data_IF_619637755536
#
_entry.id   IF_619637755536
#
_cell.length_a   1.000
_cell.length_b   1.000
_cell.length_c   1.000
_cell.angle_alpha   90.00
_cell.angle_beta   90.00
_cell.angle_gamma   90.00
#
_symmetry.space_group_name_H-M   'P 1'
#
loop_
_entity.id
_entity.type
_entity.pdbx_description
1 polymer ?
#
# COMPACT_ATOMS: atom_id res chain seq x y z
N UNK A 1 -50.56 -21.70 -33.05
CA UNK A 1 -48.81 -22.29 -33.08
C UNK A 1 -48.66 -20.65 -34.90
N UNK A 2 -48.24 -19.67 -33.58
CA UNK A 2 -47.73 -18.56 -34.32
C UNK A 2 -46.66 -18.62 -34.20
N UNK A 3 -45.16 -18.74 -34.91
CA UNK A 3 -44.16 -18.76 -35.14
C UNK A 3 -43.86 -16.86 -34.47
N UNK A 4 -43.65 -16.15 -33.84
CA UNK A 4 -42.79 -14.87 -33.84
C UNK A 4 -41.32 -15.15 -33.73
N UNK A 5 -40.60 -15.16 -34.71
CA UNK A 5 -39.41 -14.80 -35.17
C UNK A 5 -39.00 -13.41 -34.77
N UNK A 6 -38.50 -13.25 -33.36
CA UNK A 6 -38.19 -11.72 -32.60
C UNK A 6 -36.29 -12.17 -33.07
N UNK A 7 -35.43 -11.68 -34.06
CA UNK A 7 -34.53 -11.73 -34.04
C UNK A 7 -33.84 -11.40 -32.91
N UNK A 8 -32.71 -12.20 -32.54
CA UNK A 8 -31.65 -11.90 -31.52
C UNK A 8 -30.74 -10.51 -32.19
N UNK A 9 -31.15 -9.37 -31.96
CA UNK A 9 -30.33 -8.60 -32.31
C UNK A 9 -28.77 -8.39 -31.12
N UNK A 10 -28.09 -9.69 -31.76
CA UNK A 10 -26.84 -9.20 -31.24
C UNK A 10 -26.22 -7.70 -31.10
N UNK A 11 -26.37 -6.62 -30.35
CA UNK A 11 -25.85 -5.55 -29.35
C UNK A 11 -24.28 -6.50 -28.94
N UNK A 12 -23.58 -6.22 -30.54
CA UNK A 12 -22.11 -6.21 -30.36
C UNK A 12 -21.45 -4.82 -29.00
N UNK A 13 -21.38 -5.32 -28.16
CA UNK A 13 -20.65 -4.32 -27.03
C UNK A 13 -19.31 -4.28 -27.80
N UNK A 14 -19.37 -3.58 -28.77
CA UNK A 14 -17.98 -2.88 -29.40
C UNK A 14 -17.58 -2.37 -27.94
N UNK A 15 -16.22 -3.06 -27.28
CA UNK A 15 -15.71 -2.26 -26.11
C UNK A 15 -15.52 -1.10 -25.91
N UNK A 16 -15.95 -0.26 -25.22
CA UNK A 16 -16.22 0.87 -25.00
C UNK A 16 -14.54 0.81 -24.02
N UNK A 17 -13.48 0.93 -25.25
CA UNK A 17 -12.07 1.68 -25.20
C UNK A 17 -11.56 2.92 -24.20
N UNK A 18 -12.50 2.72 -22.79
CA UNK A 18 -12.20 3.98 -22.06
C UNK A 18 -10.70 4.99 -22.45
N UNK A 19 -10.81 5.79 -23.60
CA UNK A 19 -9.90 6.46 -24.03
C UNK A 19 -10.47 8.02 -23.49
N UNK A 20 -8.99 8.41 -22.28
CA UNK A 20 -9.17 9.47 -21.52
C UNK A 20 -10.08 10.98 -22.15
N UNK A 21 -10.88 11.15 -21.63
CA UNK A 21 -11.33 12.88 -22.23
C UNK A 21 -9.70 13.86 -22.14
N UNK A 22 -8.97 13.59 -21.33
CA UNK A 22 -7.59 14.47 -20.82
C UNK A 22 -6.50 13.57 -20.40
N UNK A 23 -5.62 13.19 -21.00
CA UNK A 23 -4.45 12.82 -20.36
C UNK A 23 -3.70 13.18 -19.31
N UNK A 24 -3.21 12.21 -18.40
CA UNK A 24 -2.42 12.85 -17.29
C UNK A 24 -0.87 13.92 -17.54
N UNK A 25 -0.65 14.32 -17.22
CA UNK A 25 1.10 14.54 -17.22
C UNK A 25 1.64 13.53 -16.25
N UNK A 26 0.97 13.28 -15.41
CA UNK A 26 1.83 12.28 -14.22
C UNK A 26 1.64 10.79 -15.17
N UNK A 27 3.31 10.54 -14.72
CA UNK A 27 3.76 8.71 -15.25
C UNK A 27 3.66 8.18 -13.46
N UNK A 28 3.45 7.00 -13.92
CA UNK A 28 4.23 5.99 -12.72
C UNK A 28 4.69 4.93 -13.07
N UNK A 29 5.69 4.51 -12.58
CA UNK A 29 6.47 3.27 -12.68
C UNK A 29 6.50 2.26 -11.54
N UNK A 30 6.82 1.45 -11.64
CA UNK A 30 7.00 0.55 -10.82
C UNK A 30 6.27 -1.00 -11.08
N UNK A 31 6.53 -2.44 -9.80
CA UNK A 31 5.72 -3.28 -10.15
C UNK A 31 3.80 -3.17 -10.49
N UNK A 32 3.46 -2.48 -9.64
CA UNK A 32 2.10 -2.29 -10.14
C UNK A 32 1.21 -0.97 -10.43
N UNK A 33 2.24 -0.75 -11.61
CA UNK A 33 2.06 0.80 -12.10
C UNK A 33 1.16 0.16 -13.10
N UNK A 34 0.30 0.77 -13.63
CA UNK A 34 -0.65 0.60 -15.61
C UNK A 34 0.61 0.19 -16.68
N UNK A 35 0.81 -0.87 -17.19
CA UNK A 35 1.37 -1.05 -18.56
C UNK A 35 0.98 -0.37 -19.75
N UNK A 36 2.04 0.09 -20.29
CA UNK A 36 1.65 0.95 -21.93
C UNK A 36 0.38 1.33 -21.57
N UNK A 37 0.13 1.94 -21.07
CA UNK A 37 -1.74 3.08 -20.91
C UNK A 37 -0.90 4.66 -20.48
N UNK A 38 -1.23 5.45 -21.25
CA UNK A 38 -1.55 6.95 -20.52
C UNK A 38 -2.52 6.78 -19.52
N UNK A 39 -2.41 7.93 -18.24
CA UNK A 39 -3.22 8.19 -16.99
C UNK A 39 -4.03 8.85 -17.77
N UNK A 40 -5.39 9.00 -17.54
CA UNK A 40 -6.30 9.77 -17.62
C UNK A 40 -6.21 10.96 -16.17
N UNK A 41 -6.57 12.21 -17.02
CA UNK A 41 -6.20 13.36 -15.76
C UNK A 41 -7.58 12.84 -14.44
N UNK A 42 -7.18 12.76 -13.09
CA UNK A 42 -8.29 12.26 -12.41
C UNK A 42 -8.28 10.42 -11.88
N UNK A 43 -7.47 10.61 -12.88
CA UNK A 43 -7.71 8.58 -12.72
C UNK A 43 -7.15 8.36 -11.59
N UNK A 44 -7.37 7.45 -10.31
CA UNK A 44 -6.57 6.77 -9.50
C UNK A 44 -5.63 5.68 -9.86
N UNK A 45 -4.18 5.95 -9.46
CA UNK A 45 -2.91 5.17 -10.08
C UNK A 45 -2.31 4.07 -8.70
N UNK A 46 -2.96 4.52 -7.32
CA UNK A 46 -2.26 3.58 -6.39
C UNK A 46 -3.69 3.56 -5.75
N UNK A 47 -4.00 2.67 -4.97
CA UNK A 47 -4.63 2.59 -3.18
C UNK A 47 -4.07 1.16 -2.71
N UNK A 48 -4.60 1.64 -1.64
CA UNK A 48 -4.34 0.40 -0.37
C UNK A 48 -5.96 0.17 0.79
N UNK A 49 -6.69 -0.82 0.74
CA UNK A 49 -7.85 -0.48 1.58
C UNK A 49 -7.14 -1.76 3.16
N UNK A 50 -6.04 -1.49 3.39
CA UNK A 50 -5.57 -2.14 4.47
C UNK A 50 -6.24 -2.99 5.26
N UNK A 51 -6.89 -4.42 4.19
CA UNK A 51 -7.41 -5.54 4.64
C UNK A 51 -6.50 -6.77 5.37
N UNK A 52 -5.33 -6.22 4.55
CA UNK A 52 -3.64 -6.66 5.12
C UNK A 52 -2.72 -5.99 5.12
N UNK A 53 -1.44 -5.99 5.66
CA UNK A 53 -0.39 -5.51 5.12
C UNK A 53 0.39 -5.76 4.30
N UNK A 54 0.19 -5.20 2.79
CA UNK A 54 0.71 -5.63 1.64
C UNK A 54 2.15 -5.17 1.44
N UNK A 55 3.14 -6.29 1.71
CA UNK A 55 4.24 -6.04 1.92
C UNK A 55 4.80 -6.25 0.39
N UNK A 56 4.64 -6.25 -0.44
CA UNK A 56 4.77 -6.07 -2.05
C UNK A 56 4.49 -4.50 -2.35
N UNK A 57 3.80 -3.71 -1.84
CA UNK A 57 3.58 -2.31 -1.77
C UNK A 57 4.32 -1.31 -0.53
N UNK A 58 4.51 -2.21 0.77
CA UNK A 58 4.78 -1.09 1.81
C UNK A 58 6.25 -1.75 2.23
N UNK A 59 7.65 -0.89 2.59
CA UNK A 59 8.16 -2.01 2.89
C UNK A 59 8.64 -0.69 4.49
N UNK A 60 8.90 -1.44 5.37
CA UNK A 60 9.50 -1.10 6.85
C UNK A 60 10.90 -0.18 6.71
N UNK A 61 10.89 0.76 7.14
CA UNK A 61 12.41 1.09 7.93
C UNK A 61 12.42 0.86 9.27
N UNK A 62 13.44 0.23 9.38
CA UNK A 62 14.47 -0.08 10.43
C UNK A 62 15.50 0.49 10.68
N UNK A 63 15.33 1.58 11.52
CA UNK A 63 16.38 2.06 11.79
C UNK A 63 16.27 2.86 13.56
N UNK A 64 17.35 3.48 14.51
CA UNK A 64 17.07 3.96 15.69
C UNK A 64 18.00 5.85 14.92
N UNK A 65 17.73 6.05 14.06
CA UNK A 65 18.43 7.07 13.22
C UNK A 65 17.56 8.74 13.57
N UNK A 66 16.84 8.51 13.95
CA UNK A 66 15.90 9.44 14.91
C UNK A 66 15.07 10.67 13.56
N UNK A 67 14.95 10.08 11.97
CA UNK A 67 14.69 10.05 10.87
C UNK A 67 15.06 11.40 10.32
N UNK A 68 16.45 12.27 10.98
CA UNK A 68 16.91 13.65 10.62
C UNK A 68 16.22 14.70 11.73
N UNK A 69 15.22 14.62 12.56
CA UNK A 69 14.68 15.21 13.51
C UNK A 69 15.10 14.59 14.75
N UNK A 70 16.18 13.85 15.08
CA UNK A 70 16.98 13.86 16.74
C UNK A 70 15.69 12.85 17.54
N UNK A 71 14.87 12.29 16.88
CA UNK A 71 13.47 11.37 17.61
C UNK A 71 14.54 10.21 18.28
N UNK A 72 13.51 9.73 18.66
CA UNK A 72 14.13 8.60 20.01
C UNK A 72 13.46 7.31 19.93
N UNK A 73 12.39 7.19 19.29
CA UNK A 73 11.60 5.73 18.69
C UNK A 73 12.45 4.99 17.98
N UNK A 74 12.53 3.87 18.05
CA UNK A 74 12.81 2.74 17.00
C UNK A 74 11.73 2.73 15.86
N UNK A 75 12.06 2.39 14.72
CA UNK A 75 11.16 1.97 13.59
C UNK A 75 11.80 0.60 13.37
N UNK A 76 10.80 -0.09 13.71
CA UNK A 76 10.68 -1.75 13.37
C UNK A 76 9.94 -2.57 12.16
N UNK A 77 10.07 -3.49 11.88
CA UNK A 77 8.50 -4.31 11.21
C UNK A 77 7.83 -4.92 12.29
N UNK A 78 8.10 -4.79 13.87
CA UNK A 78 7.33 -5.58 14.14
C UNK A 78 6.02 -5.36 14.13
N UNK A 79 5.10 -6.38 14.04
CA UNK A 79 3.47 -6.08 14.02
C UNK A 79 2.58 -5.94 15.57
N UNK A 80 2.83 -5.54 16.24
CA UNK A 80 2.95 -4.96 17.51
C UNK A 80 2.91 -3.48 17.05
N UNK A 81 4.24 -2.89 16.44
CA UNK A 81 3.77 -1.67 16.18
C UNK A 81 3.30 -1.13 14.80
N UNK A 82 3.32 -2.23 13.68
CA UNK A 82 3.12 -1.43 12.60
C UNK A 82 1.71 -3.11 12.54
N UNK A 83 0.87 -3.13 11.67
CA UNK A 83 -0.70 -3.94 11.65
C UNK A 83 -1.87 -3.25 10.90
N UNK A 84 -2.54 -4.31 10.23
CA UNK A 84 -3.75 -4.06 10.00
C UNK A 84 -4.83 -4.62 10.83
N UNK A 85 -6.32 -3.60 10.75
CA UNK A 85 -7.59 -4.26 11.49
C UNK A 85 -8.45 -3.68 11.03
N UNK A 86 -9.65 -4.36 10.56
CA UNK A 86 -11.21 -3.68 10.30
C UNK A 86 -11.00 -2.54 8.81
N UNK A 87 -9.84 -3.67 8.23
CA UNK A 87 -9.41 -2.18 6.79
C UNK A 87 -8.90 -1.17 7.52
N UNK A 88 -7.68 -0.82 8.23
CA UNK A 88 -7.29 0.09 8.74
C UNK A 88 -5.70 -0.18 8.88
N UNK A 89 -4.59 0.73 8.71
CA UNK A 89 -3.39 0.58 9.01
C UNK A 89 -3.36 1.47 11.02
N UNK A 90 -2.78 0.04 11.48
CA UNK A 90 -2.78 0.35 12.69
C UNK A 90 -1.25 1.19 13.01
N UNK A 91 -0.27 2.39 13.47
CA UNK A 91 0.96 2.32 13.61
C UNK A 91 0.98 2.88 15.11
N UNK A 92 1.48 1.82 16.01
CA UNK A 92 1.17 1.95 17.55
C UNK A 92 2.91 1.94 18.05
N UNK A 93 2.98 3.06 18.73
CA UNK A 93 4.07 2.83 19.96
C UNK A 93 4.16 2.02 20.93
N UNK A 94 4.83 1.21 21.01
CA UNK A 94 5.35 0.33 22.26
C UNK A 94 6.36 0.55 23.04
N UNK A 95 6.52 0.41 24.29
CA UNK A 95 7.46 0.45 25.65
C UNK A 95 8.73 -0.59 25.03
N UNK A 96 9.74 -0.35 24.65
CA UNK A 96 11.09 -0.99 24.62
C UNK A 96 10.79 -2.18 25.79
N UNK A 97 10.78 -1.46 26.77
CA UNK A 97 10.76 -2.34 28.03
C UNK A 97 9.75 -3.06 28.43
N UNK A 98 8.44 -3.19 27.52
CA UNK A 98 7.44 -4.05 28.09
C UNK A 98 8.56 -5.48 27.10
N UNK A 99 9.67 -5.20 26.36
CA UNK A 99 9.95 -6.73 25.92
C UNK A 99 11.53 -6.74 26.10
N UNK A 100 12.19 -6.01 26.36
CA UNK A 100 13.50 -5.85 27.24
C UNK A 100 14.28 -5.98 28.37
N UNK A 101 12.74 -4.85 28.87
CA UNK A 101 12.62 -4.68 30.56
C UNK A 101 13.50 -3.29 30.78
N UNK A 102 13.38 -2.58 31.80
CA UNK A 102 13.22 -1.13 32.21
C UNK A 102 14.97 -0.73 32.16
N UNK A 103 15.76 -2.12 32.38
CA UNK A 103 17.57 -2.06 32.46
C UNK A 103 18.01 -1.81 30.85
N UNK A 104 17.41 -2.03 30.17
CA UNK A 104 17.92 -1.98 28.77
C UNK A 104 17.64 -0.63 28.29
N UNK A 105 16.75 0.43 28.91
CA UNK A 105 16.72 1.62 28.37
C UNK A 105 17.85 2.52 28.74
N UNK A 106 18.74 1.81 29.67
CA UNK A 106 20.13 1.95 30.29
C UNK A 106 21.40 1.72 29.47
N UNK A 107 21.57 0.57 29.22
CA UNK A 107 22.18 -0.61 28.45
C UNK A 107 21.49 -1.25 27.86
N UNK A 108 21.72 -1.47 26.85
CA UNK A 108 21.46 -2.59 25.62
C UNK A 108 22.46 -2.34 24.19
N UNK A 109 22.03 -3.56 23.57
CA UNK A 109 22.73 -3.51 22.31
C UNK A 109 21.41 -3.86 21.53
N UNK A 110 21.18 -3.17 20.56
CA UNK A 110 19.93 -3.68 19.39
C UNK A 110 20.90 -4.02 18.05
N UNK A 111 20.92 -5.30 17.76
CA UNK A 111 21.32 -5.57 15.89
C UNK A 111 19.67 -4.73 15.33
N UNK A 112 20.16 -4.29 14.68
CA UNK A 112 19.16 -4.10 13.33
C UNK A 112 19.36 -4.48 11.92
N UNK A 113 20.27 -5.50 12.11
CA UNK A 113 20.30 -6.41 10.45
C UNK A 113 21.51 -5.57 9.69
N UNK A 114 21.98 -6.56 9.10
CA UNK A 114 22.67 -6.27 7.81
C UNK A 114 21.80 -6.18 6.63
N UNK A 115 21.46 -4.48 6.24
CA UNK A 115 20.85 -3.97 5.13
C UNK A 115 21.55 -4.34 4.14
#
# INVERSE_FOLDING_TARGET
MILILFAFSAILFNGVHSVCLKNSITTASGLHAPKNKSLCSGQLIFEDNFNFLDTSKWHHEQTLSGGGNNEFEWYTDDRRNSYTSNGQLHIKPTFVADEYGEKFLYSGTIDLGNK
#
